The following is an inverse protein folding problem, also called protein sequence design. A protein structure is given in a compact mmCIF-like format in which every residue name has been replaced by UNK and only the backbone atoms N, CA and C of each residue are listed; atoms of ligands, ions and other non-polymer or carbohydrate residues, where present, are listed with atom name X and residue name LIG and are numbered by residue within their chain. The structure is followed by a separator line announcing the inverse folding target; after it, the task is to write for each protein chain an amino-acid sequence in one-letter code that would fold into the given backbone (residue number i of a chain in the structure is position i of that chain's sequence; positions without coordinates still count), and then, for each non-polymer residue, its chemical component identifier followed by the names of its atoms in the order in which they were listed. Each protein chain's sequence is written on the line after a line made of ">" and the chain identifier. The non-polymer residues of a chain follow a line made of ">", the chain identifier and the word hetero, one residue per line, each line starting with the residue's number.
data_IF_244447891322
#
_entry.id   IF_244447891322
#
_cell.length_a   1.000
_cell.length_b   1.000
_cell.length_c   1.000
_cell.angle_alpha   90.00
_cell.angle_beta   90.00
_cell.angle_gamma   90.00
#
_symmetry.space_group_name_H-M   'P 1'
#
loop_
_entity.id
_entity.type
_entity.pdbx_description
1 polymer ?
#
# COMPACT_ATOMS: atom_id res chain seq x y z
N UNK A 1 -19.31 -4.83 25.54
CA UNK A 1 -18.97 -3.98 26.23
C UNK A 1 -20.08 -2.73 25.82
N UNK A 2 -20.05 -2.13 26.50
CA UNK A 2 -21.17 -0.93 26.18
C UNK A 2 -20.14 0.37 26.34
N UNK A 3 -19.31 0.78 24.85
CA UNK A 3 -19.10 2.09 25.33
C UNK A 3 -20.01 3.28 25.94
N UNK A 4 -20.02 4.05 27.41
CA UNK A 4 -21.33 4.76 27.51
C UNK A 4 -21.01 5.95 26.75
N UNK A 5 -22.40 6.24 26.31
CA UNK A 5 -22.55 7.70 25.73
C UNK A 5 -22.42 7.38 23.81
N UNK A 6 -21.95 6.20 23.70
CA UNK A 6 -21.52 6.06 22.27
C UNK A 6 -22.60 5.21 21.69
N UNK A 7 -23.19 5.26 20.11
CA UNK A 7 -24.25 4.82 19.30
C UNK A 7 -22.98 3.78 18.22
N UNK A 8 -22.98 2.33 17.96
CA UNK A 8 -22.19 1.74 17.48
C UNK A 8 -23.16 1.08 16.17
N UNK A 9 -22.23 1.59 15.14
CA UNK A 9 -22.49 0.93 13.94
C UNK A 9 -21.68 0.19 13.34
N UNK A 10 -22.35 -1.14 13.06
CA UNK A 10 -20.84 -2.10 12.47
C UNK A 10 -21.92 -2.26 11.05
N UNK A 11 -20.77 -2.37 9.87
CA UNK A 11 -20.72 -2.42 8.74
C UNK A 11 -19.81 -3.28 7.82
N UNK A 12 -20.64 -4.14 7.82
CA UNK A 12 -20.06 -5.39 6.68
C UNK A 12 -19.63 -5.48 5.30
N UNK A 13 -18.61 -5.72 5.19
CA UNK A 13 -18.20 -5.91 3.88
C UNK A 13 -17.56 -7.36 3.20
N UNK A 14 -18.27 -7.71 2.36
CA UNK A 14 -18.43 -8.87 1.87
C UNK A 14 -17.75 -8.84 0.63
N UNK A 15 -16.18 -9.40 0.69
CA UNK A 15 -15.66 -9.46 -0.91
C UNK A 15 -15.54 -10.75 -1.32
N UNK A 16 -16.77 -10.83 -2.17
CA UNK A 16 -17.49 -11.93 -3.06
C UNK A 16 -17.37 -13.23 -2.09
N UNK A 17 -17.08 -13.28 -1.07
CA UNK A 17 -17.56 -14.82 -0.55
C UNK A 17 -18.13 -16.03 -1.21
N UNK A 18 -17.89 -16.93 -1.00
CA UNK A 18 -18.72 -18.47 -1.91
C UNK A 18 -19.28 -19.18 -1.03
N UNK A 19 -19.14 -18.72 0.69
CA UNK A 19 -19.74 -19.78 1.58
C UNK A 19 -20.91 -18.87 2.25
N UNK A 20 -21.24 -19.00 3.61
CA UNK A 20 -22.40 -18.50 4.42
C UNK A 20 -21.98 -17.17 4.49
N UNK A 21 -21.25 -16.50 4.10
CA UNK A 21 -20.75 -15.07 5.14
C UNK A 21 -21.84 -14.37 4.31
N UNK A 22 -22.20 -14.48 3.33
CA UNK A 22 -23.69 -13.54 2.62
C UNK A 22 -24.63 -13.39 3.57
N UNK A 23 -25.01 -14.80 3.50
CA UNK A 23 -26.35 -14.96 4.48
C UNK A 23 -26.71 -14.59 5.89
N UNK A 24 -25.28 -14.87 6.75
CA UNK A 24 -25.20 -14.62 7.95
C UNK A 24 -25.15 -12.86 8.13
N UNK A 25 -24.36 -12.57 7.35
CA UNK A 25 -24.35 -10.68 7.68
C UNK A 25 -25.52 -10.29 6.96
N UNK A 26 -26.39 -10.65 6.33
CA UNK A 26 -27.60 -10.21 5.56
C UNK A 26 -28.65 -10.70 7.03
N UNK A 27 -28.54 -11.64 7.38
CA UNK A 27 -30.03 -11.89 9.05
C UNK A 27 -29.25 -11.28 9.71
N UNK A 28 -27.96 -10.62 10.24
CA UNK A 28 -27.49 -9.66 11.36
C UNK A 28 -28.31 -8.22 10.76
N UNK A 29 -27.95 -7.94 9.63
CA UNK A 29 -28.58 -6.77 9.13
C UNK A 29 -30.14 -6.55 9.14
N UNK A 30 -30.96 -7.72 8.83
CA UNK A 30 -32.50 -7.77 9.25
C UNK A 30 -32.69 -7.40 10.69
N UNK A 31 -32.05 -8.34 11.67
CA UNK A 31 -32.23 -8.36 12.78
C UNK A 31 -32.16 -6.74 14.03
N UNK A 32 -31.02 -5.94 13.20
CA UNK A 32 -30.23 -4.85 13.91
C UNK A 32 -30.01 -4.04 13.31
N UNK A 33 -30.88 -2.62 13.06
CA UNK A 33 -30.74 -1.54 12.18
C UNK A 33 -29.41 -0.88 12.61
N UNK A 34 -28.44 -1.03 13.50
CA UNK A 34 -27.03 -0.49 13.46
C UNK A 34 -26.03 -1.10 12.53
N UNK A 35 -26.49 -2.30 12.38
CA UNK A 35 -25.81 -3.14 11.56
C UNK A 35 -26.44 -3.26 9.73
N UNK A 36 -25.34 -2.63 8.82
CA UNK A 36 -25.00 -2.84 7.67
C UNK A 36 -24.57 -3.55 7.10
N UNK A 37 -24.79 -4.39 6.10
CA UNK A 37 -24.24 -5.24 4.83
C UNK A 37 -24.43 -4.93 3.73
N UNK A 38 -22.89 -5.11 3.16
CA UNK A 38 -22.57 -4.87 1.59
C UNK A 38 -22.13 -5.79 1.22
N UNK A 39 -22.26 -6.60 0.05
CA UNK A 39 -21.47 -7.56 -0.33
C UNK A 39 -21.00 -6.88 -2.18
N UNK A 40 -20.24 -7.63 -2.11
CA UNK A 40 -19.76 -7.17 -3.72
C UNK A 40 -20.13 -8.58 -4.20
N UNK A 41 -20.02 -8.03 -5.88
CA UNK A 41 -20.37 -8.94 -6.98
C UNK A 41 -19.65 -10.24 -7.30
N UNK A 42 -18.10 -9.73 -6.66
CA UNK A 42 -16.90 -10.86 -7.17
C UNK A 42 -16.12 -10.20 -5.79
N UNK A 43 -14.57 -11.02 -6.02
CA UNK A 43 -13.41 -10.56 -5.31
C UNK A 43 -12.80 -9.10 -5.73
N UNK A 44 -12.85 -8.06 -5.05
CA UNK A 44 -12.45 -6.90 -5.58
C UNK A 44 -11.14 -6.32 -4.83
N UNK A 45 -10.62 -7.45 -3.52
CA UNK A 45 -9.31 -7.27 -2.86
C UNK A 45 -9.77 -6.41 -1.41
N UNK A 46 -9.21 -6.78 -0.30
CA UNK A 46 -9.34 -5.75 0.83
C UNK A 46 -8.99 -4.57 0.70
N UNK A 47 -8.32 -4.04 -0.09
CA UNK A 47 -8.24 -2.97 0.11
C UNK A 47 -9.71 -1.41 -0.66
N UNK A 48 -10.25 -2.37 -1.22
CA UNK A 48 -11.38 -1.80 -1.99
C UNK A 48 -12.60 -2.30 -1.12
N UNK A 49 -12.13 -3.70 -0.13
CA UNK A 49 -13.52 -3.44 1.07
C UNK A 49 -13.34 -2.79 1.81
N UNK A 50 -12.48 -2.13 2.08
CA UNK A 50 -11.50 -0.87 3.12
C UNK A 50 -12.65 -0.19 2.83
N UNK A 51 -11.90 0.66 1.96
CA UNK A 51 -12.80 1.89 0.97
C UNK A 51 -14.06 2.05 0.75
N UNK A 52 -14.84 0.85 0.62
CA UNK A 52 -16.23 0.71 0.70
C UNK A 52 -17.08 1.14 2.06
N UNK A 53 -16.44 0.16 2.68
CA UNK A 53 -16.65 0.60 4.36
C UNK A 53 -16.81 1.67 5.24
N UNK A 54 -15.41 2.68 4.78
CA UNK A 54 -15.26 3.83 4.77
C UNK A 54 -16.45 4.91 4.24
N UNK A 55 -16.37 4.60 2.92
CA UNK A 55 -17.93 5.36 2.03
C UNK A 55 -19.20 5.35 2.44
N UNK A 56 -19.55 3.69 3.14
CA UNK A 56 -20.84 3.82 3.66
C UNK A 56 -20.76 3.75 5.31
N UNK A 57 -19.70 3.79 5.91
CA UNK A 57 -20.00 4.20 7.39
C UNK A 57 -20.64 5.93 7.46
N UNK A 58 -21.47 5.77 8.77
CA UNK A 58 -22.25 6.92 8.74
C UNK A 58 -21.59 7.52 10.62
N UNK A 59 -20.62 6.96 11.30
CA UNK A 59 -20.47 7.32 12.30
C UNK A 59 -19.68 8.56 12.14
N UNK A 60 -19.68 9.30 13.76
CA UNK A 60 -18.29 10.60 13.72
C UNK A 60 -17.39 9.78 13.92
N UNK A 61 -17.09 8.95 14.33
CA UNK A 61 -15.31 8.11 13.85
C UNK A 61 -15.82 6.97 12.75
N UNK A 62 -14.79 6.24 12.65
CA UNK A 62 -14.67 4.72 11.78
C UNK A 62 -13.41 4.19 12.28
N UNK A 63 -13.54 2.98 12.54
CA UNK A 63 -12.72 1.34 13.09
C UNK A 63 -12.83 0.79 11.77
N UNK A 64 -11.69 0.68 11.29
CA UNK A 64 -11.50 -0.44 10.37
C UNK A 64 -11.37 -1.42 11.53
N UNK A 65 -11.80 -3.08 11.01
CA UNK A 65 -11.52 -3.93 12.09
C UNK A 65 -11.46 -5.27 10.63
N UNK A 66 -10.10 -6.12 11.03
CA UNK A 66 -10.06 -7.37 10.31
C UNK A 66 -11.45 -8.37 11.35
N UNK A 67 -11.73 -9.29 10.36
CA UNK A 67 -12.86 -10.18 11.01
C UNK A 67 -12.00 -11.36 11.97
N UNK A 68 -10.69 -11.48 11.84
CA UNK A 68 -9.81 -12.27 11.90
C UNK A 68 -9.91 -12.73 13.60
N UNK A 69 -10.13 -11.63 14.46
CA UNK A 69 -10.35 -11.69 15.63
C UNK A 69 -8.83 -11.13 16.17
N UNK A 70 -7.71 -11.14 15.46
CA UNK A 70 -6.82 -10.79 15.89
C UNK A 70 -6.39 -9.16 16.30
N UNK A 71 -7.21 -8.36 16.28
CA UNK A 71 -7.10 -6.59 16.37
C UNK A 71 -7.86 -6.53 17.92
N UNK A 72 -7.58 -6.75 19.02
CA UNK A 72 -8.39 -6.92 20.46
C UNK A 72 -9.12 -5.76 20.17
N UNK A 73 -10.58 -5.95 20.60
CA UNK A 73 -11.59 -4.86 20.78
C UNK A 73 -12.01 -4.05 22.12
N UNK A 74 -10.93 -4.57 22.78
CA UNK A 74 -10.84 -4.04 24.76
C UNK A 74 -9.63 -2.71 24.04
N UNK A 75 -9.11 -2.47 22.99
CA UNK A 75 -8.15 -1.27 22.86
C UNK A 75 -9.15 0.33 22.28
N UNK A 76 -10.38 -0.19 21.78
CA UNK A 76 -11.38 0.67 21.45
C UNK A 76 -11.71 1.82 22.03
N UNK A 77 -11.95 0.96 23.50
CA UNK A 77 -12.43 3.08 24.35
C UNK A 77 -11.04 3.39 24.66
N UNK A 78 -10.12 3.07 24.33
CA UNK A 78 -8.55 4.06 24.75
C UNK A 78 -8.31 4.88 22.80
N UNK A 79 -8.98 4.52 22.49
CA UNK A 79 -8.79 4.92 20.80
C UNK A 79 -9.93 6.51 20.90
N UNK A 80 -11.40 5.89 21.24
CA UNK A 80 -11.61 7.13 21.86
C UNK A 80 -11.95 7.97 22.62
N UNK A 81 -10.73 7.51 23.58
CA UNK A 81 -10.44 9.06 24.49
C UNK A 81 -9.45 9.69 24.30
N UNK A 82 -8.16 9.13 23.11
CA UNK A 82 -7.83 9.82 22.37
C UNK A 82 -8.25 10.61 21.44
N UNK A 83 -9.37 10.29 20.68
CA UNK A 83 -10.48 10.64 19.98
C UNK A 83 -11.00 11.92 20.66
N UNK A 84 -11.15 11.99 21.64
CA UNK A 84 -11.90 12.54 22.63
C UNK A 84 -11.25 13.83 23.13
N UNK A 85 -10.08 13.41 22.77
CA UNK A 85 -8.74 14.57 23.36
C UNK A 85 -8.75 15.39 22.12
N UNK A 86 -9.04 15.36 21.05
CA UNK A 86 -8.95 16.53 19.65
C UNK A 86 -7.70 15.47 18.78
N UNK A 87 -7.80 14.17 18.70
CA UNK A 87 -7.18 13.68 17.78
C UNK A 87 -8.08 12.98 16.79
N UNK A 88 -6.91 13.19 15.07
CA UNK A 88 -8.06 12.99 14.05
C UNK A 88 -7.98 11.48 13.40
N UNK A 89 -6.81 10.74 14.08
CA UNK A 89 -6.02 10.12 13.91
C UNK A 89 -5.86 8.92 15.59
N UNK A 90 -6.12 7.76 15.34
CA UNK A 90 -5.43 7.34 16.46
C UNK A 90 -4.85 5.82 16.03
N UNK A 91 -3.46 5.72 15.80
CA UNK A 91 -3.16 4.32 15.41
C UNK A 91 -2.78 3.51 16.63
N UNK A 92 -3.59 2.58 15.93
CA UNK A 92 -3.12 1.51 17.13
C UNK A 92 -2.00 0.35 15.89
N UNK A 93 -0.92 0.56 17.42
CA UNK A 93 0.40 0.26 17.11
C UNK A 93 0.89 -1.06 18.14
N UNK A 94 1.48 -1.69 17.25
CA UNK A 94 1.26 -3.42 18.01
C UNK A 94 3.28 -3.66 18.32
N UNK A 95 2.73 -4.00 19.78
CA UNK A 95 4.14 -3.82 20.81
C UNK A 95 5.05 -5.50 20.71
N UNK A 96 4.51 -6.24 20.25
CA UNK A 96 5.41 -7.40 20.27
C UNK A 96 5.13 -8.59 18.73
N UNK A 97 6.22 -8.43 18.40
CA UNK A 97 6.62 -9.32 17.25
C UNK A 97 7.49 -10.46 17.49
N UNK A 98 7.00 -11.20 18.29
CA UNK A 98 7.80 -12.51 19.15
C UNK A 98 7.63 -13.46 18.16
N UNK A 99 6.31 -13.55 17.44
CA UNK A 99 5.98 -14.70 16.79
C UNK A 99 6.40 -14.40 14.96
N UNK A 100 7.36 -13.18 14.55
CA UNK A 100 7.80 -12.59 13.45
C UNK A 100 9.14 -14.05 13.34
N UNK A 101 9.27 -14.16 12.43
CA UNK A 101 10.88 -14.66 12.02
C UNK A 101 11.41 -13.51 11.76
N UNK A 102 12.96 -13.77 12.09
CA UNK A 102 13.93 -12.89 12.14
C UNK A 102 14.23 -11.99 10.74
N UNK A 103 14.28 -13.12 9.55
CA UNK A 103 14.19 -12.84 7.76
C UNK A 103 12.73 -11.70 7.75
N UNK A 104 11.53 -12.04 8.07
CA UNK A 104 10.56 -11.07 7.99
C UNK A 104 10.70 -9.72 8.95
N UNK A 105 11.08 -9.94 9.79
CA UNK A 105 11.38 -8.23 10.54
C UNK A 105 12.22 -7.44 10.20
N UNK A 106 13.25 -8.09 9.65
CA UNK A 106 14.36 -7.49 8.94
C UNK A 106 14.03 -7.02 7.62
N UNK A 107 13.44 -7.45 7.10
CA UNK A 107 12.55 -7.19 5.82
C UNK A 107 11.61 -6.07 5.62
N UNK A 108 10.84 -6.16 6.50
CA UNK A 108 10.01 -5.31 6.90
C UNK A 108 10.66 -4.27 7.14
N UNK A 109 11.60 -4.08 8.23
CA UNK A 109 12.46 -2.82 8.73
C UNK A 109 12.75 -2.02 7.21
N UNK A 110 13.45 -2.79 6.97
CA UNK A 110 14.25 -1.91 5.72
C UNK A 110 12.97 -1.62 4.49
N UNK A 111 12.21 -2.21 4.65
CA UNK A 111 10.82 -1.65 3.42
C UNK A 111 10.29 -0.26 4.01
N UNK A 112 9.78 -0.42 5.83
CA UNK A 112 9.57 1.25 6.22
C UNK A 112 10.53 1.97 6.07
N UNK A 113 11.87 1.88 6.35
CA UNK A 113 12.94 2.88 6.45
C UNK A 113 13.13 2.95 4.09
N UNK A 114 12.73 2.04 3.36
CA UNK A 114 13.19 2.47 2.07
C UNK A 114 12.00 3.41 1.73
N UNK A 115 10.77 2.90 1.75
CA UNK A 115 9.52 3.80 2.04
C UNK A 115 9.41 5.15 2.05
N UNK A 116 9.71 5.04 3.47
CA UNK A 116 9.97 6.40 4.04
C UNK A 116 10.70 7.37 3.66
N UNK A 117 11.84 6.84 3.39
CA UNK A 117 12.77 7.48 2.48
C UNK A 117 12.21 8.44 1.19
N UNK A 118 11.99 7.59 0.55
CA UNK A 118 11.29 7.25 -0.92
C UNK A 118 9.81 8.27 -1.09
N UNK A 119 9.33 7.55 -0.30
CA UNK A 119 8.04 8.79 -0.30
C UNK A 119 7.42 9.46 0.52
N UNK A 120 7.01 10.83 0.31
CA UNK A 120 6.39 11.93 0.82
C UNK A 120 5.40 11.69 1.71
N UNK A 121 4.82 10.62 2.04
CA UNK A 121 4.20 10.29 3.35
C UNK A 121 5.00 9.45 4.37
N UNK A 122 4.39 9.68 5.64
CA UNK A 122 5.94 9.33 6.67
C UNK A 122 4.91 8.02 7.28
N UNK A 123 4.77 6.68 6.88
CA UNK A 123 4.33 5.63 7.36
C UNK A 123 4.52 5.23 8.73
N UNK A 124 3.66 5.03 10.05
CA UNK A 124 4.59 4.80 11.03
C UNK A 124 4.94 2.76 11.04
N UNK A 125 5.83 2.51 11.24
CA UNK A 125 5.97 1.38 11.78
C UNK A 125 5.37 0.58 12.21
N UNK A 126 4.89 -0.61 12.16
CA UNK A 126 3.77 -1.50 13.26
C UNK A 126 2.34 -1.31 13.40
N UNK A 127 2.16 -0.34 12.38
CA UNK A 127 0.44 -0.12 12.32
C UNK A 127 0.06 -0.38 11.39
N UNK A 128 -1.05 -1.37 11.35
CA UNK A 128 -2.31 -2.20 10.55
C UNK A 128 -3.36 -1.04 10.14
N UNK A 129 -3.90 -1.67 9.37
CA UNK A 129 -5.28 -0.94 9.31
C UNK A 129 -5.94 -0.70 10.47
N UNK A 130 -6.12 -1.70 11.43
CA UNK A 130 -6.34 -1.52 12.68
C UNK A 130 -5.96 0.15 13.29
N UNK A 131 -7.28 1.48 13.21
CA UNK A 131 -7.09 2.78 13.78
C UNK A 131 -8.49 3.49 13.54
N UNK A 132 -8.65 4.35 14.70
CA UNK A 132 -9.46 5.50 14.34
C UNK A 132 -9.12 6.41 13.98
N UNK A 133 -10.37 6.94 12.72
CA UNK A 133 -10.32 8.00 11.80
C UNK A 133 -11.53 8.97 12.10
N UNK A 134 -10.80 10.19 12.39
CA UNK A 134 -12.42 10.92 12.34
C UNK A 134 -13.42 11.14 11.21
N UNK A 135 -14.46 11.43 11.29
CA UNK A 135 -15.46 11.71 10.35
C UNK A 135 -14.62 12.72 9.20
N UNK A 136 -13.86 13.65 9.69
CA UNK A 136 -13.44 14.99 8.59
C UNK A 136 -12.23 13.88 7.94
N UNK A 137 -11.78 12.68 8.55
CA UNK A 137 -10.24 12.12 7.86
C UNK A 137 -10.77 11.38 6.62
N UNK A 138 -12.19 10.68 7.04
CA UNK A 138 -13.03 9.33 6.60
C UNK A 138 -13.59 10.27 5.09
N UNK A 139 -13.54 11.33 5.53
CA UNK A 139 -13.98 12.08 4.26
C UNK A 139 -13.02 12.47 3.13
N UNK A 140 -11.81 12.86 3.85
CA UNK A 140 -10.86 13.20 2.99
C UNK A 140 -10.58 12.13 2.74
N UNK A 141 -10.28 10.54 2.83
CA UNK A 141 -10.30 9.52 1.74
C UNK A 141 -11.14 9.32 0.85
N UNK A 142 -11.84 9.20 1.11
CA UNK A 142 -13.16 8.83 0.19
C UNK A 142 -13.27 9.51 -0.76
N UNK A 143 -12.98 10.96 -0.62
CA UNK A 143 -12.71 11.82 -1.82
C UNK A 143 -11.52 12.11 -2.59
N UNK A 144 -10.65 11.07 -2.39
CA UNK A 144 -9.92 11.10 -3.31
C UNK A 144 -10.17 9.78 -4.78
N UNK A 145 -9.29 10.52 -5.91
CA UNK A 145 -9.81 10.30 -6.80
C UNK A 145 -9.22 8.74 -7.26
N UNK A 146 -7.94 8.44 -6.53
CA UNK A 146 -7.23 6.90 -6.48
C UNK A 146 -8.27 5.59 -7.10
N UNK A 147 -7.53 4.82 -8.19
CA UNK A 147 -8.45 3.60 -8.29
C UNK A 147 -7.32 2.27 -8.07
N UNK A 148 -6.51 2.47 -7.71
CA UNK A 148 -5.43 2.11 -7.14
C UNK A 148 -5.10 2.17 -5.87
N UNK A 149 -5.96 1.53 -5.24
CA UNK A 149 -6.05 1.48 -3.61
C UNK A 149 -4.37 1.09 -2.91
N UNK A 150 -3.87 1.73 -2.48
CA UNK A 150 -3.06 1.14 -1.21
C UNK A 150 -3.65 1.98 -0.08
N UNK A 151 -4.13 1.31 0.58
CA UNK A 151 -4.73 1.94 1.61
C UNK A 151 -3.85 2.24 2.60
N UNK A 152 -2.42 1.62 3.32
CA UNK A 152 -1.54 2.25 3.75
C UNK A 152 -1.29 3.87 3.62
N UNK A 153 -0.62 3.67 2.44
CA UNK A 153 -0.49 5.33 2.03
C UNK A 153 -1.47 6.11 2.09
N UNK A 154 -2.43 5.90 1.55
CA UNK A 154 -3.88 6.79 1.76
C UNK A 154 -4.35 7.32 3.11
N UNK A 155 -4.27 6.66 3.85
CA UNK A 155 -4.62 6.39 5.21
C UNK A 155 -3.18 7.04 6.09
N UNK A 156 -2.17 7.26 5.64
CA UNK A 156 -1.33 8.47 6.11
C UNK A 156 -1.10 9.56 5.65
N UNK A 157 -1.78 9.27 4.17
CA UNK A 157 -1.84 10.46 3.45
C UNK A 157 -2.32 11.64 3.80
N UNK A 158 -3.58 11.62 4.11
CA UNK A 158 -4.86 12.62 4.66
C UNK A 158 -4.59 13.09 6.18
N UNK A 159 -3.50 12.90 6.54
CA UNK A 159 -2.13 14.03 7.65
C UNK A 159 -3.37 13.91 9.08
N UNK A 160 -3.42 14.86 9.25
CA UNK A 160 -4.21 14.95 10.74
C UNK A 160 -3.31 14.97 11.97
N UNK A 161 -3.76 15.51 13.31
CA UNK A 161 -3.40 15.22 14.62
C UNK A 161 -3.77 13.92 14.85
N UNK A 162 -2.24 12.95 14.98
CA UNK A 162 -2.19 11.81 15.26
C UNK A 162 -1.80 11.22 16.67
N UNK A 163 -2.06 10.37 17.13
CA UNK A 163 -1.93 9.59 18.30
C UNK A 163 -1.77 8.21 17.99
N UNK A 164 -1.00 7.56 19.04
CA UNK A 164 -0.93 6.16 19.47
C UNK A 164 -1.27 5.38 20.51
N UNK A 165 -1.64 4.48 20.39
CA UNK A 165 -2.26 3.62 21.32
C UNK A 165 -1.48 2.26 20.89
N UNK A 166 -0.69 1.95 21.83
CA UNK A 166 -0.38 0.78 22.04
C UNK A 166 -1.13 -0.87 22.54
N UNK A 167 -1.05 -1.83 21.41
CA UNK A 167 -1.63 -3.09 21.82
C UNK A 167 -0.63 -4.13 21.50
N UNK A 168 -1.06 -5.86 22.32
CA UNK A 168 -0.93 -6.84 21.96
C UNK A 168 -1.71 -7.95 20.75
N UNK A 169 -0.65 -8.35 19.65
CA UNK A 169 -2.04 -9.00 18.87
C UNK A 169 -1.98 -10.36 19.33
N UNK A 170 -3.44 -10.32 19.37
CA UNK A 170 -4.03 -11.91 19.56
C UNK A 170 -3.17 -12.87 18.44
N UNK A 171 -3.27 -14.53 19.03
CA UNK A 171 -2.56 -15.11 18.27
C UNK A 171 -3.58 -15.63 16.98
N UNK A 172 -3.78 -15.75 16.43
CA UNK A 172 -4.92 -16.01 14.93
C UNK A 172 -5.77 -17.01 15.83
N UNK A 173 -7.19 -17.01 15.09
CA UNK A 173 -8.12 -18.31 15.73
C UNK A 173 -8.03 -18.88 14.60
N UNK A 174 -8.32 -18.90 13.62
CA UNK A 174 -8.11 -19.47 12.13
C UNK A 174 -7.48 -18.78 11.00
N UNK A 175 -7.10 -19.89 10.20
CA UNK A 175 -6.07 -19.75 8.90
C UNK A 175 -4.77 -19.97 8.98
N UNK A 176 -4.62 -19.95 7.60
CA UNK A 176 -2.57 -19.64 7.22
C UNK A 176 -1.82 -18.74 6.50
N UNK A 177 -1.42 -17.71 7.13
CA UNK A 177 -0.98 -16.90 6.30
C UNK A 177 -0.45 -17.43 4.47
N UNK A 178 -1.40 -16.82 3.79
CA UNK A 178 -0.92 -17.04 2.58
C UNK A 178 0.04 -16.09 1.84
N UNK A 179 0.68 -15.15 2.33
CA UNK A 179 1.58 -14.42 1.87
C UNK A 179 3.28 -15.18 1.60
N UNK A 180 3.68 -14.63 0.36
CA UNK A 180 4.86 -15.95 -0.50
C UNK A 180 5.22 -14.31 -0.58
N UNK A 181 6.87 -14.58 -0.83
CA UNK A 181 7.90 -13.78 -1.20
C UNK A 181 7.61 -12.87 -2.65
N UNK A 182 7.46 -13.86 -3.74
CA UNK A 182 6.36 -12.50 -4.43
C UNK A 182 5.57 -11.44 -4.09
N UNK A 183 4.82 -12.03 -3.02
CA UNK A 183 3.47 -11.18 -3.10
C UNK A 183 3.90 -9.67 -2.27
N UNK A 184 4.90 -10.40 -1.11
CA UNK A 184 5.61 -9.21 -0.73
C UNK A 184 6.47 -8.20 -1.60
N UNK A 185 7.14 -8.70 -2.80
CA UNK A 185 7.62 -7.89 -3.89
C UNK A 185 6.84 -7.39 -4.34
N UNK A 186 5.89 -7.78 -4.84
CA UNK A 186 4.97 -6.95 -5.50
C UNK A 186 4.02 -5.99 -4.77
N UNK A 187 3.98 -6.08 -3.14
CA UNK A 187 3.67 -5.11 -2.71
C UNK A 187 4.12 -3.93 -2.25
N UNK A 188 5.85 -4.30 -2.09
CA UNK A 188 6.57 -3.37 -2.22
C UNK A 188 6.98 -2.12 -3.43
N UNK A 189 6.78 -3.05 -4.69
CA UNK A 189 6.78 -2.40 -5.76
C UNK A 189 5.74 -1.46 -6.13
N UNK A 190 4.63 -2.01 -5.64
CA UNK A 190 2.89 -1.14 -5.62
C UNK A 190 3.49 0.36 -4.33
N UNK A 191 3.20 0.13 -2.99
CA UNK A 191 4.16 1.19 -2.01
C UNK A 191 5.08 2.10 -2.60
N UNK A 192 6.06 1.72 -3.24
CA UNK A 192 7.19 2.89 -3.65
C UNK A 192 6.53 3.26 -5.38
N UNK A 193 5.97 2.49 -5.72
CA UNK A 193 5.51 3.47 -7.45
C UNK A 193 4.04 4.23 -6.99
N UNK A 194 3.26 4.10 -6.34
CA UNK A 194 2.06 4.56 -5.39
C UNK A 194 2.75 5.88 -5.06
N UNK A 195 3.67 6.24 -4.41
CA UNK A 195 3.61 7.23 -3.66
C UNK A 195 4.70 7.50 -4.05
N UNK A 196 6.01 7.54 -5.04
CA UNK A 196 7.09 7.97 -5.07
C UNK A 196 7.61 8.34 -6.83
N UNK A 197 8.32 9.28 -7.34
CA UNK A 197 8.68 8.96 -8.58
C UNK A 197 10.33 8.58 -8.44
N UNK A 198 11.03 8.34 -7.60
CA UNK A 198 12.44 8.27 -7.31
C UNK A 198 13.18 7.42 -8.61
N UNK A 199 12.20 5.94 -8.84
CA UNK A 199 12.92 5.10 -9.08
C UNK A 199 13.29 5.62 -10.90
N UNK A 200 12.07 6.72 -11.37
CA UNK A 200 12.23 7.11 -12.55
C UNK A 200 12.88 7.93 -12.58
N UNK A 201 13.67 9.24 -11.77
CA UNK A 201 14.77 9.93 -11.52
C UNK A 201 16.04 9.26 -11.47
N UNK A 202 16.15 8.81 -10.35
CA UNK A 202 17.48 7.31 -10.60
C UNK A 202 17.72 6.94 -11.87
N UNK A 203 16.65 6.80 -12.51
CA UNK A 203 17.13 6.00 -14.16
C UNK A 203 17.57 7.23 -15.05
N UNK A 204 16.94 8.32 -14.31
CA UNK A 204 17.60 9.54 -15.41
C UNK A 204 19.00 10.20 -14.87
N UNK A 205 19.12 9.87 -13.60
CA UNK A 205 20.71 10.51 -13.23
C UNK A 205 21.53 9.06 -13.93
N UNK A 206 21.37 7.82 -13.73
CA UNK A 206 21.96 6.79 -14.54
C UNK A 206 22.09 6.52 -15.99
N UNK A 207 21.12 6.72 -16.47
CA UNK A 207 21.07 7.26 -17.96
C UNK A 207 22.37 8.48 -17.99
N UNK A 208 22.17 9.43 -17.58
CA UNK A 208 22.96 10.76 -17.76
C UNK A 208 24.33 10.14 -17.77
N UNK A 209 24.15 9.53 -16.11
CA UNK A 209 26.22 9.21 -16.44
C UNK A 209 27.10 8.08 -17.22
N UNK A 210 26.23 7.17 -17.67
CA UNK A 210 26.53 6.26 -18.90
C UNK A 210 26.85 6.80 -20.04
N UNK A 211 25.80 7.81 -20.00
CA UNK A 211 25.54 8.52 -21.37
C UNK A 211 27.37 9.44 -21.45
N UNK A 212 27.01 10.25 -20.32
CA UNK A 212 28.26 10.91 -20.51
C UNK A 212 29.83 10.34 -20.27
N UNK A 213 29.87 9.15 -19.38
CA UNK A 213 30.90 8.26 -19.64
C UNK A 213 31.29 7.44 -21.31
N UNK A 214 30.09 7.08 -22.22
CA UNK A 214 30.11 6.53 -23.13
C UNK A 214 30.82 7.95 -24.36
N UNK A 215 30.00 9.37 -24.04
CA UNK A 215 30.88 9.95 -24.76
C UNK A 215 32.13 10.31 -24.47
N UNK A 216 32.96 10.56 -23.48
CA UNK A 216 34.03 10.71 -23.24
C UNK A 216 35.09 9.61 -23.61
N UNK A 217 34.20 7.97 -24.07
CA UNK A 217 35.03 7.27 -24.43
C UNK A 217 34.78 7.44 -25.76
N UNK A 218 34.23 7.86 -26.54
CA UNK A 218 33.73 8.15 -27.74
C UNK A 218 35.01 9.15 -27.96
N UNK A 219 35.55 10.14 -27.31
CA UNK A 219 36.49 11.12 -27.79
C UNK A 219 37.55 10.14 -27.63
N UNK A 220 38.28 9.85 -26.72
CA UNK A 220 38.75 8.95 -26.65
C UNK A 220 39.53 7.80 -27.98
N UNK A 221 38.52 7.53 -28.17
CA UNK A 221 38.71 6.41 -29.76
C UNK A 221 39.24 7.11 -30.67
N UNK A 222 37.98 8.61 -30.55
CA UNK A 222 38.53 9.26 -32.15
C UNK A 222 39.83 10.29 -31.87
N UNK A 223 40.14 10.07 -30.69
CA UNK A 223 41.48 11.07 -30.49
C UNK A 223 42.45 9.91 -30.66
N UNK A 224 42.48 8.51 -30.06
CA UNK A 224 43.19 7.69 -30.58
C UNK A 224 43.78 7.26 -32.17
N UNK A 225 42.51 7.14 -33.15
CA UNK A 225 42.04 6.75 -34.18
C UNK A 225 43.07 7.74 -35.32
N UNK A 226 42.95 9.23 -34.62
CA UNK A 226 43.58 10.40 -35.58
C UNK A 226 44.97 10.35 -35.51
N UNK A 227 45.76 10.27 -34.17
CA UNK A 227 46.91 10.35 -33.69
C UNK A 227 47.58 8.78 -33.98
N UNK A 228 47.47 7.44 -33.68
CA UNK A 228 48.14 6.64 -34.17
C UNK A 228 47.69 5.52 -35.14
N UNK A 229 46.81 5.92 -35.42
CA UNK A 229 46.00 5.07 -36.70
C UNK A 229 45.97 3.71 -36.05
N UNK A 230 45.83 3.44 -35.19
CA UNK A 230 45.72 2.33 -34.80
C UNK A 230 44.52 1.59 -34.92
N UNK A 231 44.91 -0.06 -35.55
CA UNK A 231 43.85 -0.89 -36.43
C UNK A 231 42.74 -1.20 -34.85
N UNK A 232 41.58 -0.54 -34.90
CA UNK A 232 40.77 -1.32 -33.67
C UNK A 232 40.08 -2.41 -34.10
N UNK A 233 41.06 -3.61 -33.61
CA UNK A 233 40.57 -5.41 -33.21
C UNK A 233 39.63 -4.79 -31.77
N UNK A 234 38.22 -4.90 -32.15
CA UNK A 234 37.45 -4.77 -31.20
C UNK A 234 35.82 -5.50 -30.98
N UNK A 235 35.31 -6.49 -31.89
CA UNK A 235 34.51 -7.39 -31.77
C UNK A 235 33.74 -7.59 -30.76
N UNK A 236 34.97 -8.15 -29.58
CA UNK A 236 34.40 -8.46 -28.71
C UNK A 236 33.76 -7.60 -27.77
N UNK A 237 34.36 -6.13 -27.20
CA UNK A 237 34.33 -5.21 -26.49
C UNK A 237 33.24 -4.60 -27.18
N UNK A 238 32.89 -4.55 -28.36
CA UNK A 238 31.45 -3.60 -28.88
C UNK A 238 30.40 -4.48 -28.36
N UNK A 239 30.61 -6.14 -28.80
CA UNK A 239 29.56 -7.03 -28.60
C UNK A 239 29.30 -6.35 -27.15
N UNK A 240 29.92 -6.79 -25.59
CA UNK A 240 29.67 -6.50 -24.76
C UNK A 240 28.93 -5.46 -24.13
N UNK A 241 29.33 -4.00 -24.51
CA UNK A 241 29.00 -2.92 -24.86
C UNK A 241 27.76 -2.76 -25.48
N UNK A 242 27.15 -3.61 -26.34
CA UNK A 242 25.76 -3.50 -27.12
C UNK A 242 25.21 -4.37 -26.00
N UNK A 243 25.55 -5.50 -25.88
CA UNK A 243 24.65 -6.57 -24.59
C UNK A 243 24.38 -5.47 -23.02
N UNK A 244 25.29 -4.86 -22.93
CA UNK A 244 25.12 -4.34 -21.71
C UNK A 244 24.19 -2.77 -21.52
N UNK A 245 24.51 -2.17 -22.57
CA UNK A 245 23.47 -1.29 -22.74
C UNK A 245 22.28 -1.54 -22.72
N UNK A 246 22.16 -2.43 -23.78
CA UNK A 246 20.32 -3.08 -23.93
C UNK A 246 19.91 -3.62 -23.38
N UNK A 247 20.75 -4.31 -22.28
CA UNK A 247 20.38 -5.10 -20.77
C UNK A 247 19.77 -3.45 -19.78
N UNK A 248 20.80 -2.73 -19.73
CA UNK A 248 20.21 -1.58 -18.85
C UNK A 248 18.71 -0.61 -19.40
N UNK A 249 19.29 -0.56 -21.04
CA UNK A 249 17.74 0.10 -21.49
C UNK A 249 16.72 -0.54 -21.40
N UNK A 250 16.26 -1.98 -21.29
CA UNK A 250 15.10 -3.13 -21.46
C UNK A 250 15.03 -2.59 -19.31
N UNK A 251 15.91 -2.61 -18.87
CA UNK A 251 15.38 -2.89 -16.90
C UNK A 251 14.80 -0.94 -16.98
N UNK A 252 14.45 -0.08 -17.93
CA UNK A 252 14.44 0.73 -17.90
C UNK A 252 13.19 1.46 -18.22
N UNK A 253 13.03 0.71 -19.60
CA UNK A 253 11.44 0.42 -20.14
C UNK A 253 10.48 -0.20 -19.44
N UNK A 254 11.48 -1.41 -18.80
CA UNK A 254 10.19 -2.22 -17.60
C UNK A 254 9.84 -1.12 -16.42
N UNK A 255 10.76 -0.08 -15.76
CA UNK A 255 10.24 0.82 -14.66
C UNK A 255 9.30 1.61 -15.07
N UNK A 256 9.41 2.32 -16.62
CA UNK A 256 8.51 3.11 -17.48
C UNK A 256 7.25 2.28 -17.36
N UNK A 257 7.05 1.02 -17.92
CA UNK A 257 6.25 0.28 -18.23
C UNK A 257 5.45 0.30 -17.12
N UNK A 258 5.83 0.10 -15.91
CA UNK A 258 5.16 0.16 -14.38
C UNK A 258 4.36 1.28 -14.32
N UNK A 259 4.81 2.31 -14.30
CA UNK A 259 4.19 3.85 -14.32
C UNK A 259 3.25 4.19 -15.25
N UNK A 260 3.69 3.32 -16.27
CA UNK A 260 2.64 3.41 -17.93
C UNK A 260 1.42 2.34 -17.74
N UNK A 261 1.97 1.35 -16.61
CA UNK A 261 0.68 0.48 -16.35
C UNK A 261 -0.64 1.16 -15.49
N UNK A 262 0.20 1.59 -14.33
CA UNK A 262 -0.46 2.27 -13.28
C UNK A 262 -1.06 4.20 -14.08
N UNK A 263 -1.17 4.78 -14.55
CA UNK A 263 -1.25 5.64 -15.37
C UNK A 263 -2.73 4.91 -15.94
N UNK A 264 -2.79 3.85 -16.87
CA UNK A 264 -4.04 3.15 -17.50
C UNK A 264 -4.83 2.47 -16.75
N UNK A 265 -4.55 2.18 -15.67
CA UNK A 265 -5.61 1.84 -14.30
C UNK A 265 -6.55 3.11 -14.12
N UNK A 266 -5.60 4.08 -13.64
CA UNK A 266 -6.25 5.28 -13.58
C UNK A 266 -7.10 6.15 -14.31
N UNK A 267 -6.25 5.85 -16.00
CA UNK A 267 -7.29 6.98 -17.04
C UNK A 267 -8.36 5.47 -17.16
N UNK A 268 -8.57 4.75 -16.84
CA UNK A 268 -9.49 4.04 -17.16
C UNK A 268 -11.38 4.40 -16.22
N UNK A 269 -10.79 5.03 -15.21
CA UNK A 269 -11.66 5.04 -14.12
C UNK A 269 -13.12 4.31 -14.01
N UNK A 270 -12.50 2.43 -13.81
CA UNK A 270 -13.43 1.53 -13.76
C UNK A 270 -13.73 2.09 -12.16
N UNK A 271 -14.85 1.42 -11.41
CA UNK A 271 -15.15 1.19 -10.58
C UNK A 271 -14.11 0.81 -9.40
N UNK A 272 -14.13 0.79 -8.44
CA UNK A 272 -13.15 0.15 -7.12
C UNK A 272 -13.75 -1.05 -6.56
N UNK A 273 -15.42 -1.03 -6.79
CA UNK A 273 -15.72 -2.40 -6.63
C UNK A 273 -17.24 -2.25 -7.06
N UNK A 274 -17.82 -3.19 -7.36
CA UNK A 274 -19.29 -3.16 -7.60
C UNK A 274 -20.17 -3.95 -6.57
N UNK A 275 -21.09 -3.31 -5.81
CA UNK A 275 -22.09 -3.54 -5.00
C UNK A 275 -22.90 -4.66 -5.78
N UNK A 276 -23.63 -5.89 -4.70
CA UNK A 276 -24.73 -6.54 -5.70
C UNK A 276 -26.00 -5.77 -5.16
N UNK A 277 -26.77 -5.83 -6.08
CA UNK A 277 -28.15 -5.60 -5.80
C UNK A 277 -29.10 -6.00 -4.93
N UNK A 278 -29.30 -5.50 -4.27
CA UNK A 278 -30.46 -6.14 -3.29
C UNK A 278 -31.69 -6.81 -3.24
#
# INVERSE_FOLDING_TARGET
>A
MILPDCVVEIVFINDGSRDKTESIINGLAQDDELVKAFSFTRNFGKESALFCGLEHCSGDCAIPIDVDLQDPIDVIPKMISKWNEGYDVVLAKRTDRSSDSFLKRKSAEYFYKLDNYLSSTHIEENVGDFRLLDRSMVKIITSLPERNLFMKGLLSWGGGKTAIVEYKRAPRVSGTSKFNGWKLWNLALEGITSFSTLPLRIWTYLGFCISFIAFLYMLVIIFQKLIFDNPVSGYPSIMCSVLFLGGIQLIGIGVLGEYIGRIYIETKRRPRYVLKEK
#
